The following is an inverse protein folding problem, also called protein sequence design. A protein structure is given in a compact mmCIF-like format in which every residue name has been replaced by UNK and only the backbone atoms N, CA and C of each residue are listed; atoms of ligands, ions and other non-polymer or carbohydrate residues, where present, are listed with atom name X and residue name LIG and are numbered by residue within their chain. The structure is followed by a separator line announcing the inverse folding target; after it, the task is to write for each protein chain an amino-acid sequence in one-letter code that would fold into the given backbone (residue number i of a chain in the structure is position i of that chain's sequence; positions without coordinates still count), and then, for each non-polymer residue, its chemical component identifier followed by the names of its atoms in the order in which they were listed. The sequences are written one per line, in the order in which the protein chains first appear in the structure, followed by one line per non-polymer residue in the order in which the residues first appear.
data_IF_161562159121
#
_entry.id   IF_161562159121
#
_cell.length_a   1.000
_cell.length_b   1.000
_cell.length_c   1.000
_cell.angle_alpha   90.00
_cell.angle_beta   90.00
_cell.angle_gamma   90.00
#
_symmetry.space_group_name_H-M   'P 1'
#
loop_
_entity.id
_entity.type
_entity.pdbx_description
1 polymer ?
#
# COMPACT_ATOMS: atom_id res chain seq x y z
N UNK A 1 0.77 -6.30 9.49
CA UNK A 1 0.87 -5.44 10.45
C UNK A 1 -0.24 -4.32 10.03
N UNK A 2 -0.51 -3.79 8.96
CA UNK A 2 -1.56 -2.89 8.56
C UNK A 2 -2.48 -2.96 9.83
N UNK A 3 -3.24 -4.25 10.06
CA UNK A 3 -4.06 -4.93 10.79
C UNK A 3 -3.78 -4.48 12.46
N UNK A 4 -2.80 -4.08 12.67
CA UNK A 4 -2.06 -3.83 14.41
C UNK A 4 -2.63 -2.71 14.27
N UNK A 5 -2.57 -1.43 13.67
CA UNK A 5 -2.15 -0.24 13.88
C UNK A 5 -4.02 0.34 14.16
N UNK A 6 -3.89 0.92 15.68
CA UNK A 6 -4.94 1.22 16.24
C UNK A 6 -5.93 2.54 15.84
N UNK A 7 -7.62 2.42 15.64
CA UNK A 7 -8.70 2.80 14.43
C UNK A 7 -8.55 3.01 13.57
N UNK A 8 -7.31 2.15 12.71
CA UNK A 8 -7.55 1.73 11.26
C UNK A 8 -7.34 0.29 10.77
N UNK A 9 -7.76 -0.55 11.87
CA UNK A 9 -7.20 -1.78 11.49
C UNK A 9 -8.58 -2.75 11.20
N UNK A 10 -8.67 -3.46 10.29
CA UNK A 10 -9.80 -4.63 9.74
C UNK A 10 -10.38 -5.77 11.21
N UNK A 11 -11.01 -5.37 11.89
CA UNK A 11 -11.99 -5.83 13.28
C UNK A 11 -12.22 -7.13 12.75
N UNK A 12 -12.97 -7.55 11.78
CA UNK A 12 -13.54 -8.55 11.15
C UNK A 12 -12.81 -9.44 9.92
N UNK A 13 -11.83 -8.89 8.99
CA UNK A 13 -11.25 -9.25 8.35
C UNK A 13 -12.37 -9.17 6.88
N UNK A 14 -13.26 -8.85 7.12
CA UNK A 14 -14.29 -8.14 5.80
C UNK A 14 -15.15 -7.07 6.60
N UNK A 15 -14.49 -5.84 7.28
CA UNK A 15 -14.87 -4.37 7.81
C UNK A 15 -15.47 -4.07 6.64
N UNK A 16 -16.51 -3.22 6.90
CA UNK A 16 -16.51 -2.23 5.61
C UNK A 16 -15.91 -0.84 5.82
N UNK A 17 -15.33 -0.27 6.58
CA UNK A 17 -14.58 1.11 6.97
C UNK A 17 -13.81 1.09 5.46
N UNK A 18 -13.50 2.37 5.28
CA UNK A 18 -13.03 2.61 4.19
C UNK A 18 -11.50 2.07 4.39
N UNK A 19 -10.91 2.11 6.12
CA UNK A 19 -9.15 1.90 6.12
C UNK A 19 -9.49 0.11 6.06
N UNK A 20 -10.85 -0.78 5.95
CA UNK A 20 -10.12 -2.00 5.88
C UNK A 20 -10.49 -2.56 4.58
N UNK A 21 -11.16 -2.00 4.04
CA UNK A 21 -11.50 -1.88 2.52
C UNK A 21 -10.05 -1.85 1.90
N UNK A 22 -9.32 -0.88 1.92
CA UNK A 22 -8.52 -0.28 1.75
C UNK A 22 -6.84 -1.34 2.07
N UNK A 23 -7.42 -1.74 3.61
CA UNK A 23 -5.82 -2.38 3.53
C UNK A 23 -5.98 -3.86 2.63
N UNK A 24 -7.32 -4.27 2.54
CA UNK A 24 -7.40 -5.74 1.59
C UNK A 24 -7.04 -5.96 0.29
N UNK A 25 -7.71 -4.44 -0.52
CA UNK A 25 -7.61 -4.25 -1.40
C UNK A 25 -5.71 -4.26 -2.29
N UNK A 26 -5.17 -3.08 -0.93
CA UNK A 26 -3.55 -3.04 -0.58
C UNK A 26 -3.00 -4.31 -0.44
N UNK A 27 -3.46 -5.48 -0.24
CA UNK A 27 -2.39 -6.91 0.15
C UNK A 27 -2.88 -7.39 -0.89
N UNK A 28 -3.88 -7.24 -1.88
CA UNK A 28 -3.88 -8.52 -3.16
C UNK A 28 -3.06 -7.54 -4.09
N UNK A 29 -2.87 -6.48 -4.26
CA UNK A 29 -2.36 -5.89 -5.03
C UNK A 29 -0.95 -6.50 -5.04
N UNK A 30 -0.45 -6.17 -3.46
CA UNK A 30 0.83 -6.48 -3.02
C UNK A 30 1.53 -8.10 -3.22
N UNK A 31 0.14 -9.17 -3.23
CA UNK A 31 0.32 -10.20 -3.86
C UNK A 31 0.73 -10.49 -5.04
N UNK A 32 0.52 -9.80 -6.04
CA UNK A 32 0.40 -10.15 -7.64
C UNK A 32 2.41 -9.51 -7.73
N UNK A 33 2.84 -8.94 -6.60
CA UNK A 33 4.16 -8.52 -7.14
C UNK A 33 4.54 -9.80 -7.08
N UNK A 34 4.71 -10.31 -5.75
CA UNK A 34 5.22 -11.60 -5.34
C UNK A 34 5.11 -12.97 -6.26
N UNK A 35 4.24 -13.15 -7.01
CA UNK A 35 3.61 -14.05 -8.12
C UNK A 35 4.59 -13.65 -8.75
N UNK A 36 4.43 -12.68 -9.73
CA UNK A 36 4.98 -12.35 -10.53
C UNK A 36 6.58 -12.49 -10.37
N UNK A 37 7.42 -12.21 -9.64
CA UNK A 37 8.64 -12.24 -9.19
C UNK A 37 9.24 -14.12 -9.09
N UNK A 38 8.33 -13.94 -8.79
CA UNK A 38 8.81 -15.85 -7.85
C UNK A 38 8.65 -16.70 -9.72
N UNK A 39 7.00 -16.50 -10.79
CA UNK A 39 7.05 -16.72 -11.60
C UNK A 39 8.42 -17.17 -12.39
N UNK A 40 8.58 -15.76 -12.68
CA UNK A 40 9.74 -15.22 -13.40
C UNK A 40 11.37 -16.15 -12.72
N UNK A 41 11.36 -15.77 -11.41
CA UNK A 41 12.87 -16.24 -10.63
C UNK A 41 12.70 -18.14 -11.46
N UNK A 42 11.62 -18.47 -11.04
CA UNK A 42 11.33 -20.27 -11.24
C UNK A 42 11.53 -20.26 -12.48
N UNK A 43 10.49 -19.74 -13.60
CA UNK A 43 11.21 -20.13 -15.40
C UNK A 43 12.77 -19.76 -16.02
N UNK A 44 12.98 -18.68 -15.24
CA UNK A 44 14.63 -18.20 -14.94
C UNK A 44 15.43 -19.25 -15.44
N UNK A 45 15.57 -20.13 -14.26
CA UNK A 45 16.39 -21.15 -13.98
C UNK A 45 17.75 -20.95 -13.85
N UNK A 46 17.86 -19.56 -13.12
CA UNK A 46 19.09 -19.20 -13.00
C UNK A 46 19.03 -19.03 -11.23
N UNK A 47 18.50 -19.43 -10.31
CA UNK A 47 18.79 -18.86 -9.33
C UNK A 47 17.75 -20.51 -8.27
N UNK A 48 18.11 -21.28 -7.20
CA UNK A 48 18.14 -22.09 -6.66
C UNK A 48 17.20 -21.93 -5.86
N UNK A 49 15.83 -22.10 -6.94
CA UNK A 49 14.27 -21.67 -5.43
C UNK A 49 14.61 -22.74 -4.40
N UNK A 50 14.57 -23.91 -4.01
CA UNK A 50 14.65 -24.14 -2.68
C UNK A 50 15.05 -24.01 -1.58
N UNK A 51 16.02 -22.83 -1.80
CA UNK A 51 17.07 -21.41 -1.02
C UNK A 51 15.80 -20.42 -0.77
N UNK A 52 15.56 -20.02 -1.77
CA UNK A 52 14.70 -18.67 -1.81
C UNK A 52 13.58 -19.19 -1.36
N UNK A 53 12.52 -20.53 -1.31
CA UNK A 53 11.49 -20.84 -0.57
C UNK A 53 12.07 -21.15 0.82
N UNK A 54 12.62 -21.66 1.46
CA UNK A 54 13.01 -21.70 2.40
C UNK A 54 13.76 -20.24 3.17
N UNK A 55 13.94 -19.72 2.70
CA UNK A 55 14.31 -18.14 3.04
C UNK A 55 12.56 -17.20 3.08
N UNK A 56 11.81 -17.64 2.23
CA UNK A 56 10.74 -17.00 2.59
C UNK A 56 9.99 -17.47 3.87
N UNK A 57 9.97 -18.77 4.01
CA UNK A 57 9.59 -19.41 4.66
C UNK A 57 9.92 -18.78 5.90
N UNK A 58 11.10 -18.70 6.44
CA UNK A 58 12.01 -18.38 7.63
C UNK A 58 11.72 -16.83 7.77
N UNK A 59 11.31 -16.16 6.83
CA UNK A 59 11.19 -14.50 6.72
C UNK A 59 10.07 -14.01 7.24
N UNK A 60 8.85 -15.03 6.73
CA UNK A 60 6.99 -15.00 6.90
C UNK A 60 7.59 -15.62 8.76
N UNK A 61 7.79 -16.89 9.09
CA UNK A 61 8.11 -17.76 10.55
C UNK A 61 8.43 -16.10 11.33
N UNK A 62 9.59 -15.64 10.72
CA UNK A 62 10.52 -14.74 11.45
C UNK A 62 9.19 -13.48 12.11
N UNK A 63 8.46 -12.99 11.10
CA UNK A 63 7.78 -11.94 11.12
C UNK A 63 8.30 -10.67 11.49
N UNK A 64 8.09 -9.44 11.20
CA UNK A 64 8.80 -8.40 11.13
C UNK A 64 8.00 -7.21 12.82
N UNK A 65 9.31 -6.77 13.34
CA UNK A 65 8.80 -5.50 14.30
C UNK A 65 9.01 -4.15 13.65
N UNK A 66 8.25 -3.25 12.93
CA UNK A 66 8.59 -2.12 12.38
C UNK A 66 8.77 -0.71 13.75
N UNK A 67 8.98 -1.53 15.26
CA UNK A 67 8.29 -0.39 16.08
C UNK A 67 7.74 1.09 15.69
N UNK A 68 6.31 0.49 15.03
CA UNK A 68 5.48 1.50 14.97
C UNK A 68 4.32 1.29 16.31
N UNK A 69 4.88 1.05 17.25
CA UNK A 69 3.66 1.10 18.75
C UNK A 69 2.44 0.87 18.48
N UNK A 70 1.51 -0.10 17.31
CA UNK A 70 -0.21 0.22 17.05
C UNK A 70 -0.39 1.66 16.57
N UNK A 71 0.52 2.72 16.46
CA UNK A 71 0.29 3.46 15.93
C UNK A 71 -0.16 4.33 14.67
N UNK A 72 -1.23 4.58 14.12
CA UNK A 72 -1.22 4.49 13.18
C UNK A 72 -0.67 6.08 12.10
N UNK A 73 -0.45 6.85 12.77
CA UNK A 73 0.87 7.81 12.74
C UNK A 73 2.07 7.14 11.98
N UNK A 74 2.48 6.54 12.82
CA UNK A 74 3.96 5.66 12.88
C UNK A 74 4.29 4.76 11.62
N UNK A 75 2.63 4.01 11.90
CA UNK A 75 2.52 3.30 10.65
C UNK A 75 2.78 4.01 9.01
N UNK A 76 1.78 4.82 9.08
CA UNK A 76 2.12 5.18 7.61
C UNK A 76 3.01 6.57 7.18
N UNK A 77 4.12 6.77 8.54
CA UNK A 77 5.13 7.78 8.25
C UNK A 77 6.57 6.23 7.58
N UNK A 78 6.15 4.85 8.30
CA UNK A 78 7.11 3.62 7.88
C UNK A 78 6.77 3.14 6.33
N UNK A 79 5.35 3.07 6.48
CA UNK A 79 4.63 2.44 4.90
C UNK A 79 5.33 3.82 3.64
N UNK A 80 5.01 4.83 4.09
CA UNK A 80 5.09 6.01 3.02
C UNK A 80 7.38 5.67 2.74
N UNK A 81 7.81 5.54 3.46
CA UNK A 81 9.22 5.76 3.25
C UNK A 81 9.68 4.45 2.63
N UNK A 82 8.54 2.72 2.70
CA UNK A 82 8.92 1.56 2.72
C UNK A 82 8.92 1.85 1.19
N UNK A 83 7.47 2.14 0.62
CA UNK A 83 6.97 2.42 -0.85
C UNK A 83 8.02 3.28 -1.84
N UNK A 84 8.46 4.63 -0.73
CA UNK A 84 9.38 5.21 -1.99
C UNK A 84 11.17 4.01 -2.01
N UNK A 85 11.22 3.31 -1.23
CA UNK A 85 12.25 2.94 -1.10
C UNK A 85 12.23 1.38 -2.15
N UNK A 86 11.18 1.02 -2.03
CA UNK A 86 10.46 -0.30 -3.52
C UNK A 86 10.77 0.38 -4.48
N UNK A 87 9.77 1.36 -4.87
CA UNK A 87 9.73 2.45 -6.11
C UNK A 87 11.48 2.82 -6.60
N UNK A 88 11.93 3.25 -6.23
CA UNK A 88 13.57 3.11 -6.50
C UNK A 88 13.98 2.42 -6.79
N UNK A 89 14.01 0.56 -6.05
CA UNK A 89 14.84 -0.29 -6.13
C UNK A 89 14.75 -1.00 -7.25
N UNK A 90 13.09 -0.76 -7.38
CA UNK A 90 12.68 -1.41 -8.63
C UNK A 90 12.98 -0.65 -9.63
N UNK A 91 13.21 0.71 -9.87
CA UNK A 91 13.66 1.69 -10.83
C UNK A 91 14.91 1.20 -11.05
N UNK A 92 16.14 1.05 -10.33
CA UNK A 92 16.67 0.62 -10.87
C UNK A 92 17.47 -0.68 -11.09
N UNK A 93 16.45 -1.75 -10.65
CA UNK A 93 16.32 -3.17 -11.07
C UNK A 93 15.93 -3.18 -12.49
N UNK A 94 15.15 -2.45 -13.10
CA UNK A 94 14.02 -2.48 -14.47
C UNK A 94 15.33 -1.36 -15.49
N UNK A 95 16.26 -0.77 -14.84
CA UNK A 95 17.34 0.13 -15.96
C UNK A 95 18.47 -1.16 -15.92
N UNK A 96 18.94 -1.62 -15.26
CA UNK A 96 19.64 -2.77 -15.31
C UNK A 96 19.77 -4.12 -16.10
N UNK A 97 18.06 -4.38 -16.24
CA UNK A 97 17.50 -5.61 -16.92
C UNK A 97 18.13 -5.35 -18.18
N UNK A 98 18.90 -6.73 -18.93
CA UNK A 98 19.55 -6.28 -20.31
C UNK A 98 18.38 -6.85 -21.63
N UNK A 99 18.20 -6.61 -22.52
CA UNK A 99 17.63 -6.97 -23.82
C UNK A 99 17.13 -8.34 -23.90
N UNK A 100 17.33 -9.63 -23.47
CA UNK A 100 16.97 -10.63 -23.79
C UNK A 100 15.41 -10.70 -22.98
N UNK A 101 15.45 -9.85 -21.60
CA UNK A 101 14.72 -9.96 -20.74
C UNK A 101 13.48 -8.29 -20.95
N UNK A 102 13.11 -8.25 -21.71
CA UNK A 102 12.35 -7.50 -22.21
C UNK A 102 10.60 -7.17 -21.74
N UNK A 103 10.90 -8.99 -21.55
CA UNK A 103 9.02 -8.89 -20.67
C UNK A 103 9.20 -8.92 -19.64
N UNK A 104 9.90 -8.66 -18.63
CA UNK A 104 10.66 -8.53 -17.25
C UNK A 104 11.03 -6.82 -16.74
N UNK A 105 11.23 -6.44 -18.28
CA UNK A 105 11.82 -4.77 -18.07
C UNK A 105 10.42 -4.07 -18.15
N UNK A 106 9.57 -4.61 -18.83
CA UNK A 106 7.88 -4.12 -19.20
C UNK A 106 7.51 -4.03 -17.87
N UNK A 107 7.94 -5.30 -17.41
CA UNK A 107 6.79 -5.80 -15.86
C UNK A 107 7.29 -5.19 -14.82
N UNK A 108 8.55 -4.84 -14.48
CA UNK A 108 8.78 -3.92 -13.62
C UNK A 108 8.53 -2.91 -13.83
N UNK A 109 8.55 -2.25 -15.09
CA UNK A 109 8.17 -0.43 -14.88
C UNK A 109 6.52 -0.62 -14.82
N UNK A 110 6.19 -2.02 -15.41
CA UNK A 110 4.35 -1.82 -14.44
C UNK A 110 4.48 -1.54 -12.96
N UNK A 111 5.27 -2.55 -12.20
CA UNK A 111 5.25 -2.51 -10.70
C UNK A 111 5.59 -0.72 -10.93
N UNK A 112 6.68 -0.10 -11.26
CA UNK A 112 7.25 1.14 -10.64
C UNK A 112 5.80 2.33 -11.00
N UNK A 113 4.68 1.95 -11.84
CA UNK A 113 4.00 2.72 -12.07
C UNK A 113 3.03 3.19 -11.25
N UNK A 114 2.54 1.11 -10.79
CA UNK A 114 1.93 1.06 -9.49
C UNK A 114 2.52 2.19 -8.40
N UNK A 115 3.66 1.98 -7.33
CA UNK A 115 4.55 2.33 -6.39
C UNK A 115 4.31 4.25 -7.15
N UNK A 116 4.35 4.56 -7.86
CA UNK A 116 4.56 5.98 -8.50
C UNK A 116 2.80 6.85 -8.40
N UNK A 117 1.81 6.11 -8.16
CA UNK A 117 0.58 6.56 -8.25
C UNK A 117 0.87 6.91 -6.56
N UNK A 118 1.14 5.89 -5.53
CA UNK A 118 1.15 6.04 -4.36
C UNK A 118 1.29 7.80 -4.02
N UNK A 119 2.44 7.84 -4.58
CA UNK A 119 3.41 9.30 -4.22
C UNK A 119 2.27 10.35 -5.11
N UNK A 120 1.63 10.36 -5.85
CA UNK A 120 1.12 10.79 -6.65
C UNK A 120 -0.39 11.73 -6.10
N UNK A 121 -1.00 11.06 -5.20
CA UNK A 121 -1.66 11.56 -4.18
C UNK A 121 -1.06 11.95 -3.18
N UNK A 122 -0.35 11.98 -2.74
CA UNK A 122 0.95 12.77 -1.59
C UNK A 122 1.39 14.20 -2.54
N UNK A 123 1.61 13.96 -3.36
CA UNK A 123 2.24 14.90 -4.26
C UNK A 123 1.58 15.99 -4.43
N UNK A 124 0.54 15.84 -4.74
CA UNK A 124 -0.65 17.03 -4.88
C UNK A 124 -0.79 18.19 -3.49
N UNK A 125 -0.75 17.54 -2.52
CA UNK A 125 -1.01 18.53 -1.46
C UNK A 125 0.04 17.83 -0.20
N UNK A 126 1.45 18.06 -0.54
CA UNK A 126 1.98 17.15 0.86
C UNK A 126 1.54 18.25 2.09
N UNK A 127 1.36 19.52 2.00
CA UNK A 127 0.64 20.58 3.19
C UNK A 127 -0.24 19.73 3.76
N UNK A 128 -2.10 19.27 2.89
CA UNK A 128 -2.70 18.92 3.58
C UNK A 128 -2.56 17.42 4.10
N UNK A 129 -1.53 16.63 3.52
CA UNK A 129 -1.36 15.48 4.19
C UNK A 129 -0.15 15.17 5.46
N UNK A 130 0.49 16.57 5.57
CA UNK A 130 1.10 16.51 6.52
C UNK A 130 0.23 16.98 7.84
N UNK A 131 -1.13 18.32 7.34
CA UNK A 131 -2.13 18.58 8.41
C UNK A 131 -2.94 17.61 8.80
N UNK A 132 -3.15 16.18 8.03
CA UNK A 132 -3.74 15.55 8.42
C UNK A 132 -2.97 14.08 8.82
N UNK A 133 -1.80 14.19 8.81
CA UNK A 133 -1.17 13.34 10.04
C UNK A 133 -0.91 14.07 10.82
N UNK A 134 -0.76 15.47 11.45
CA UNK A 134 -0.70 16.23 12.38
C UNK A 134 -2.24 16.35 13.24
N UNK A 135 -3.53 16.32 12.63
CA UNK A 135 -4.63 15.92 13.06
C UNK A 135 -4.83 14.30 13.60
N UNK A 136 -3.84 13.57 12.86
CA UNK A 136 -3.82 12.47 13.17
C UNK A 136 -2.96 11.83 14.42
N UNK A 137 -1.87 12.74 14.63
CA UNK A 137 -1.41 12.72 15.97
C UNK A 137 -1.61 13.02 16.87
N UNK A 138 -2.99 14.10 16.89
CA UNK A 138 -4.03 14.35 18.09
C UNK A 138 -4.92 13.16 18.47
N UNK A 139 -4.49 12.28 18.04
CA UNK A 139 -5.71 11.08 18.31
C UNK A 139 -7.40 11.54 18.13
N UNK A 140 -7.72 12.35 16.79
CA UNK A 140 -8.93 12.39 16.91
C UNK A 140 -9.56 11.37 15.55
N UNK A 141 -10.43 10.80 16.07
CA UNK A 141 -10.99 9.45 15.37
C UNK A 141 -11.49 9.58 14.08
N UNK A 142 -12.68 11.04 13.90
CA UNK A 142 -12.67 11.39 13.01
C UNK A 142 -11.31 11.86 11.57
N UNK A 143 -10.62 12.25 11.81
CA UNK A 143 -9.22 12.80 11.13
C UNK A 143 -8.96 11.44 10.46
N UNK A 144 -8.85 9.94 11.14
CA UNK A 144 -8.26 9.13 10.42
C UNK A 144 -9.41 8.43 9.34
N UNK A 145 -10.87 8.69 9.51
CA UNK A 145 -11.33 8.34 8.89
C UNK A 145 -11.70 9.52 7.84
N UNK A 146 -11.42 10.45 7.65
CA UNK A 146 -11.40 11.44 6.78
C UNK A 146 -10.40 11.04 5.45
N UNK A 147 -9.08 10.94 6.04
CA UNK A 147 -7.97 9.82 5.67
C UNK A 147 -8.24 8.67 4.63
N UNK A 148 -8.84 8.04 5.34
CA UNK A 148 -9.42 6.53 4.82
C UNK A 148 -9.92 6.82 3.50
N UNK A 149 -11.15 7.81 3.32
CA UNK A 149 -11.30 8.50 2.12
C UNK A 149 -10.79 8.83 0.92
N UNK A 150 -9.79 9.76 1.74
CA UNK A 150 -8.94 10.14 0.98
C UNK A 150 -8.34 9.41 -0.04
N UNK A 151 -7.42 8.46 1.17
CA UNK A 151 -6.82 7.02 0.55
C UNK A 151 -7.41 6.10 -0.55
N UNK A 152 -8.83 5.73 -0.25
CA UNK A 152 -9.67 5.27 -1.26
C UNK A 152 -10.05 5.74 -2.44
N UNK A 153 -10.44 7.28 -1.76
CA UNK A 153 -11.47 8.26 -3.54
C UNK A 153 -10.37 8.89 -4.21
N UNK A 154 -9.26 9.28 -3.66
CA UNK A 154 -8.06 10.29 -4.60
C UNK A 154 -8.88 11.72 -4.43
N UNK A 155 -10.03 11.90 -3.80
CA UNK A 155 -10.50 13.24 -3.97
C UNK A 155 -10.35 14.09 -2.37
N UNK A 156 -9.98 15.25 -2.61
CA UNK A 156 -9.28 16.18 -1.61
C UNK A 156 -10.84 16.67 -1.07
N UNK A 157 -10.87 16.38 0.30
CA UNK A 157 -12.07 16.38 0.70
C UNK A 157 -12.29 17.85 1.68
N UNK A 158 -12.81 18.91 2.48
CA UNK A 158 -12.96 20.08 2.58
C UNK A 158 -13.64 19.58 4.19
N UNK A 159 -12.67 19.61 5.13
CA UNK A 159 -13.56 18.99 6.71
C UNK A 159 -14.69 19.86 6.86
N UNK A 160 -15.10 20.91 6.55
CA UNK A 160 -16.60 21.41 7.04
C UNK A 160 -17.71 20.80 6.30
N UNK A 161 -17.07 20.06 5.27
CA UNK A 161 -18.40 19.41 4.23
C UNK A 161 -17.90 17.75 4.84
N UNK A 162 -18.15 17.07 5.54
CA UNK A 162 -17.93 15.68 6.18
C UNK A 162 -19.32 15.41 6.61
N UNK A 163 -20.15 15.22 5.79
CA UNK A 163 -21.41 14.39 6.33
C UNK A 163 -20.98 13.34 7.39
N UNK A 164 -21.82 13.48 8.15
CA UNK A 164 -22.31 12.63 8.98
C UNK A 164 -22.21 10.71 9.14
N UNK A 165 -21.13 9.93 9.06
CA UNK A 165 -20.22 9.08 8.38
C UNK A 165 -21.18 8.01 8.74
N UNK A 166 -22.53 7.75 9.36
CA UNK A 166 -23.36 6.51 9.32
C UNK A 166 -24.03 6.12 7.70
N UNK A 167 -24.28 6.73 6.92
CA UNK A 167 -24.75 6.60 5.48
C UNK A 167 -23.83 6.96 4.24
N UNK A 168 -22.54 6.79 4.40
CA UNK A 168 -21.64 6.53 3.10
C UNK A 168 -21.92 5.56 2.28
N UNK A 169 -23.36 5.10 1.85
CA UNK A 169 -23.89 3.98 0.56
C UNK A 169 -22.70 4.04 0.14
N UNK A 170 -21.88 2.51 -0.06
CA UNK A 170 -21.12 2.44 -1.31
C UNK A 170 -22.33 2.38 -2.78
N UNK A 171 -22.14 3.46 -3.45
CA UNK A 171 -23.08 3.51 -4.68
C UNK A 171 -21.69 3.48 -5.70
N UNK A 172 -22.15 1.91 -6.64
CA UNK A 172 -20.92 1.57 -7.82
C UNK A 172 -20.41 0.58 -7.24
N UNK A 173 -20.33 -0.49 -7.39
CA UNK A 173 -19.08 -1.77 -7.21
C UNK A 173 -18.76 -1.98 -8.65
N UNK A 174 -18.76 -1.15 -9.66
CA UNK A 174 -18.71 -1.60 -10.93
C UNK A 174 -17.44 -0.74 -11.69
N UNK A 175 -16.44 0.08 -11.21
CA UNK A 175 -15.62 0.87 -11.81
C UNK A 175 -14.52 1.66 -10.31
N UNK A 176 -15.25 0.73 -9.61
CA UNK A 176 -13.33 0.64 -8.55
C UNK A 176 -12.22 0.08 -9.15
N UNK A 177 -11.82 1.02 -9.97
CA UNK A 177 -10.25 1.28 -10.59
C UNK A 177 -9.37 1.18 -9.42
N UNK A 178 -9.79 0.27 -8.22
CA UNK A 178 -8.70 0.59 -6.89
C UNK A 178 -7.17 0.65 -7.63
N UNK A 179 -6.87 2.28 -7.72
CA UNK A 179 -5.50 2.76 -8.09
C UNK A 179 -4.44 2.21 -6.87
N UNK A 180 -3.42 1.65 -7.20
CA UNK A 180 -2.80 1.37 -6.27
C UNK A 180 -1.62 2.34 -5.13
N UNK A 181 -2.19 1.99 -4.11
CA UNK A 181 -1.96 2.48 -2.80
C UNK A 181 -2.16 1.69 -1.73
N UNK A 182 -0.84 0.76 -1.98
CA UNK A 182 -0.15 0.15 -0.38
C UNK A 182 0.63 1.87 -0.60
#
# INVERSE_FOLDING_TARGET
MLNTLNGVRDETGASLTSWAIWTRACTVEENRHGDLLNKYLYLSGRVDMRQIEKTIQYSIGSGMGPRTENSPYLGFIYTSFRERATLISHGITARLAKEPWESMRTRVRWLEKEESEFFSGLERNYTKALEWLTLASQRLPSAYNGMGYLYLNTIDLNPETLPDIAEAKASNTDEVHAFSFC
#
